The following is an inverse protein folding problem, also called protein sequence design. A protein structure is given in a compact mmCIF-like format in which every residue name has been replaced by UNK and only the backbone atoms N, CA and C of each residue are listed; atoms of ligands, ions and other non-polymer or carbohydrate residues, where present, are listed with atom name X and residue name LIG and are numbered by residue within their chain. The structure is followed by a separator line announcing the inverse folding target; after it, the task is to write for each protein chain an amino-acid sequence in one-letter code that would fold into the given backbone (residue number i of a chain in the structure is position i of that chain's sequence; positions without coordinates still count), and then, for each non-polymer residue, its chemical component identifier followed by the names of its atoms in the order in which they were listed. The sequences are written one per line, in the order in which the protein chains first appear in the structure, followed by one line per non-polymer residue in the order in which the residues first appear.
data_IF_124221170912
#
_entry.id   IF_124221170912
#
_cell.length_a   1.000
_cell.length_b   1.000
_cell.length_c   1.000
_cell.angle_alpha   90.00
_cell.angle_beta   90.00
_cell.angle_gamma   90.00
#
_symmetry.space_group_name_H-M   'P 1'
#
loop_
_entity.id
_entity.type
_entity.pdbx_description
1 polymer ?
#
# COMPACT_ATOMS: atom_id res chain seq x y z
N UNK A 1 13.70 4.25 -7.70
CA UNK A 1 14.75 3.47 -7.38
C UNK A 1 14.43 2.14 -7.99
N UNK A 2 15.58 1.44 -8.46
CA UNK A 2 15.69 -0.10 -9.27
C UNK A 2 15.49 -1.20 -8.06
N UNK A 3 14.23 -1.93 -8.47
CA UNK A 3 14.66 -3.29 -7.43
C UNK A 3 14.22 -4.20 -8.60
N UNK A 4 15.12 -5.58 -8.19
CA UNK A 4 15.08 -6.56 -8.86
C UNK A 4 14.26 -7.62 -8.47
N UNK A 5 13.50 -8.30 -9.35
CA UNK A 5 13.15 -9.68 -9.20
C UNK A 5 13.61 -10.23 -9.15
N UNK A 6 14.27 -11.33 -8.93
CA UNK A 6 14.90 -13.15 -9.36
C UNK A 6 14.11 -13.62 -9.38
N UNK A 7 14.40 -14.51 -10.77
CA UNK A 7 13.92 -15.81 -11.81
C UNK A 7 13.82 -17.13 -10.71
N UNK A 8 13.38 -17.41 -10.33
CA UNK A 8 13.96 -19.17 -10.09
C UNK A 8 13.81 -20.27 -11.29
N UNK A 9 12.91 -20.07 -12.52
CA UNK A 9 12.37 -20.41 -13.51
C UNK A 9 12.89 -20.12 -14.46
N UNK A 10 12.89 -20.17 -15.76
CA UNK A 10 13.63 -19.82 -17.15
C UNK A 10 12.47 -19.01 -17.77
N UNK A 11 11.03 -19.56 -17.98
CA UNK A 11 10.10 -19.26 -19.05
C UNK A 11 8.74 -18.94 -17.89
N UNK A 12 8.67 -20.12 -17.52
CA UNK A 12 6.69 -19.74 -16.51
C UNK A 12 7.16 -18.16 -15.71
N UNK A 13 8.28 -18.23 -14.44
CA UNK A 13 8.16 -16.63 -13.58
C UNK A 13 8.45 -15.79 -15.02
N UNK A 14 8.97 -15.86 -15.73
CA UNK A 14 9.52 -14.93 -16.25
C UNK A 14 8.24 -14.33 -17.18
N UNK A 15 7.28 -15.18 -17.56
CA UNK A 15 6.53 -14.81 -18.37
C UNK A 15 5.40 -14.41 -17.57
N UNK A 16 4.94 -14.77 -16.45
CA UNK A 16 4.08 -13.93 -15.47
C UNK A 16 4.92 -12.63 -14.79
N UNK A 17 6.00 -12.74 -14.77
CA UNK A 17 6.23 -11.50 -14.04
C UNK A 17 6.24 -10.67 -15.16
N UNK A 18 7.03 -10.88 -16.36
CA UNK A 18 6.87 -10.03 -17.53
C UNK A 18 5.66 -9.34 -17.77
N UNK A 19 4.51 -10.20 -17.64
CA UNK A 19 3.16 -9.24 -17.86
C UNK A 19 2.72 -8.69 -16.76
N UNK A 20 2.75 -8.61 -15.60
CA UNK A 20 2.98 -8.17 -14.23
C UNK A 20 3.18 -6.60 -14.45
N UNK A 21 4.66 -6.34 -14.44
CA UNK A 21 5.42 -5.30 -14.34
C UNK A 21 5.79 -4.64 -15.78
N UNK A 22 4.97 -5.45 -17.09
CA UNK A 22 4.79 -4.78 -18.65
C UNK A 22 3.30 -3.76 -18.25
N UNK A 23 2.58 -4.78 -17.70
CA UNK A 23 1.26 -3.56 -17.23
C UNK A 23 1.38 -2.62 -16.59
N UNK A 24 2.21 -2.55 -15.38
CA UNK A 24 2.48 -1.50 -14.67
C UNK A 24 3.22 -0.17 -15.05
N UNK A 25 4.22 -0.54 -16.23
CA UNK A 25 4.96 0.17 -16.94
C UNK A 25 3.81 0.88 -17.71
N UNK A 26 2.90 0.39 -18.20
CA UNK A 26 1.92 0.83 -19.31
C UNK A 26 1.23 1.65 -18.40
N UNK A 27 0.76 1.56 -17.21
CA UNK A 27 -0.11 2.28 -16.63
C UNK A 27 0.22 3.32 -15.91
N UNK A 28 2.03 2.98 -16.01
CA UNK A 28 2.59 4.60 -15.17
C UNK A 28 2.51 5.21 -16.62
N UNK A 29 2.67 4.51 -17.61
CA UNK A 29 2.76 5.63 -18.89
C UNK A 29 1.68 6.44 -18.89
N UNK A 30 0.66 5.74 -19.36
CA UNK A 30 -0.77 6.51 -19.67
C UNK A 30 -0.93 7.43 -18.28
N UNK A 31 -0.32 7.00 -16.91
CA UNK A 31 -0.95 8.15 -16.04
C UNK A 31 -0.28 9.19 -15.96
N UNK A 32 1.13 9.51 -16.39
CA UNK A 32 1.65 10.28 -17.12
C UNK A 32 1.90 10.92 -18.08
N UNK A 33 0.30 10.65 -18.71
CA UNK A 33 0.24 11.82 -20.24
C UNK A 33 1.27 10.86 -20.85
N UNK A 34 1.47 10.08 -21.04
CA UNK A 34 2.76 9.53 -22.28
C UNK A 34 3.82 9.75 -21.67
N UNK A 35 4.10 10.78 -20.81
CA UNK A 35 5.44 10.97 -20.84
C UNK A 35 6.01 9.75 -20.15
N UNK A 36 7.66 9.63 -20.33
CA UNK A 36 8.20 8.76 -20.02
C UNK A 36 8.90 9.26 -18.48
N UNK A 37 8.61 9.03 -17.40
CA UNK A 37 8.51 9.22 -16.15
C UNK A 37 9.68 8.64 -15.74
N UNK A 38 9.32 7.01 -15.22
CA UNK A 38 10.22 6.05 -14.88
C UNK A 38 10.79 5.28 -16.35
N UNK A 39 11.89 4.50 -16.07
CA UNK A 39 12.78 3.86 -16.81
C UNK A 39 11.68 2.19 -17.01
N UNK A 40 11.60 2.03 -17.64
CA UNK A 40 11.45 0.45 -17.72
C UNK A 40 11.38 -0.38 -17.45
N UNK A 41 11.33 -1.73 -17.21
CA UNK A 41 11.78 -2.98 -16.92
C UNK A 41 12.89 -3.44 -17.85
N UNK A 42 13.86 -4.21 -17.34
CA UNK A 42 14.94 -5.07 -18.01
C UNK A 42 14.74 -5.96 -17.82
N UNK A 43 15.00 -7.25 -18.86
CA UNK A 43 15.07 -8.67 -18.29
C UNK A 43 16.98 -9.19 -18.23
N UNK A 44 17.10 -9.48 -17.43
CA UNK A 44 18.69 -9.96 -17.03
C UNK A 44 18.67 -11.44 -16.95
N UNK A 45 20.01 -11.67 -17.94
CA UNK A 45 20.34 -12.80 -17.47
C UNK A 45 21.14 -12.95 -15.84
N UNK A 46 21.05 -14.56 -15.54
CA UNK A 46 21.65 -14.62 -13.85
C UNK A 46 23.55 -13.56 -14.53
N UNK A 47 24.22 -13.79 -15.12
CA UNK A 47 25.40 -12.58 -15.12
C UNK A 47 24.50 -11.59 -14.54
N UNK A 48 24.01 -10.76 -15.52
CA UNK A 48 23.92 -9.29 -15.42
C UNK A 48 23.01 -9.19 -14.36
N UNK A 49 21.91 -10.04 -13.12
CA UNK A 49 21.53 -9.62 -12.54
C UNK A 49 22.56 -10.05 -11.22
N UNK A 50 23.29 -10.96 -11.65
CA UNK A 50 24.69 -11.10 -10.19
C UNK A 50 25.80 -9.48 -10.67
N UNK A 51 25.95 -9.26 -11.50
CA UNK A 51 26.56 -8.06 -11.61
C UNK A 51 25.97 -6.97 -10.80
N UNK A 52 24.46 -6.78 -10.68
CA UNK A 52 23.62 -6.05 -9.96
C UNK A 52 23.53 -5.88 -8.73
N UNK A 53 23.30 -7.59 -8.04
CA UNK A 53 23.37 -7.77 -7.25
C UNK A 53 24.49 -9.15 -6.42
N UNK A 54 25.87 -8.75 -6.09
CA UNK A 54 26.64 -9.98 -6.02
C UNK A 54 26.44 -10.92 -4.74
N UNK A 55 26.00 -10.50 -3.96
CA UNK A 55 25.24 -11.19 -2.93
C UNK A 55 24.12 -12.20 -2.95
N UNK A 56 24.02 -12.31 -4.34
CA UNK A 56 22.63 -13.38 -4.74
C UNK A 56 23.78 -14.54 -5.01
N UNK A 57 23.03 -15.90 -4.20
CA UNK A 57 23.31 -17.40 -4.56
C UNK A 57 22.95 -17.80 -5.81
N UNK A 58 24.04 -17.37 -7.15
CA UNK A 58 24.11 -17.95 -8.15
C UNK A 58 22.73 -19.29 -8.38
N UNK A 59 22.62 -20.17 -7.42
CA UNK A 59 22.06 -21.51 -7.42
C UNK A 59 21.07 -21.01 -7.73
N UNK A 60 20.38 -20.11 -6.85
CA UNK A 60 19.15 -19.34 -6.74
C UNK A 60 18.59 -18.85 -7.85
N UNK A 61 18.98 -17.79 -8.33
CA UNK A 61 18.35 -17.84 -10.06
C UNK A 61 18.87 -18.01 -11.16
N UNK A 62 17.80 -18.16 -12.49
CA UNK A 62 18.00 -18.09 -13.74
C UNK A 62 18.24 -16.37 -14.56
N UNK A 63 17.19 -15.75 -13.34
CA UNK A 63 18.32 -14.48 -14.22
C UNK A 63 17.11 -13.74 -12.92
N UNK A 64 16.85 -12.41 -13.65
CA UNK A 64 15.97 -11.72 -12.81
C UNK A 64 14.98 -10.34 -13.70
N UNK A 65 14.15 -9.99 -13.05
CA UNK A 65 13.50 -8.69 -13.89
C UNK A 65 13.68 -7.27 -12.98
N UNK A 66 14.87 -6.21 -13.69
CA UNK A 66 15.18 -4.97 -13.53
C UNK A 66 13.94 -4.28 -13.60
N UNK A 67 13.24 -3.36 -12.47
CA UNK A 67 11.94 -2.75 -12.40
C UNK A 67 11.84 -1.28 -11.53
N UNK A 68 11.57 -0.64 -12.02
CA UNK A 68 11.20 0.92 -10.41
C UNK A 68 10.44 1.35 -10.06
N UNK A 69 10.37 1.27 -9.31
CA UNK A 69 9.64 1.97 -7.92
C UNK A 69 9.28 3.25 -7.19
N UNK A 70 8.85 3.88 -6.97
CA UNK A 70 9.06 5.13 -6.01
C UNK A 70 9.28 4.46 -4.56
N UNK A 71 10.53 5.26 -3.78
CA UNK A 71 10.00 5.27 -2.61
C UNK A 71 9.98 6.28 -1.52
N UNK A 72 9.66 6.73 -0.74
CA UNK A 72 8.89 8.24 -0.15
C UNK A 72 9.24 7.47 1.74
N UNK A 73 9.54 8.54 2.16
CA UNK A 73 9.38 8.41 3.83
C UNK A 73 7.69 8.38 4.03
N UNK A 74 7.32 7.59 4.48
CA UNK A 74 5.69 7.35 4.55
C UNK A 74 5.04 8.29 5.57
N UNK A 75 6.06 8.52 6.46
CA UNK A 75 5.26 9.04 7.98
C UNK A 75 5.39 10.81 7.14
N UNK A 76 6.43 10.87 6.30
CA UNK A 76 6.24 12.43 5.92
C UNK A 76 5.16 12.42 4.95
N UNK A 77 5.26 11.33 3.89
CA UNK A 77 3.60 11.44 2.83
C UNK A 77 2.89 11.74 3.67
N UNK A 78 2.35 10.77 4.95
CA UNK A 78 0.89 10.65 5.12
C UNK A 78 0.75 12.25 6.15
N UNK A 79 1.39 12.96 6.32
CA UNK A 79 1.36 14.24 7.09
C UNK A 79 1.29 15.58 6.19
N UNK A 80 2.15 14.99 4.51
CA UNK A 80 1.89 16.04 3.84
C UNK A 80 0.07 15.76 3.43
N UNK A 81 -0.13 14.10 3.40
CA UNK A 81 -1.52 14.35 3.04
C UNK A 81 -2.68 14.72 4.00
N UNK A 82 -2.67 14.82 4.98
CA UNK A 82 -3.43 15.13 5.84
C UNK A 82 -3.51 16.96 5.64
N UNK A 83 -2.61 17.52 6.04
CA UNK A 83 -2.31 19.07 5.66
C UNK A 83 -3.01 19.57 4.58
N UNK A 84 -2.66 18.70 3.50
CA UNK A 84 -3.29 19.11 2.36
C UNK A 84 -4.80 19.43 2.30
N UNK A 85 -5.26 17.87 2.55
CA UNK A 85 -7.03 17.62 3.27
C UNK A 85 -7.58 18.89 4.00
N UNK A 86 -6.47 19.16 5.02
CA UNK A 86 -7.32 20.31 6.04
C UNK A 86 -7.11 21.92 5.32
N UNK A 87 -5.89 22.12 4.51
CA UNK A 87 -6.04 23.39 3.46
C UNK A 87 -7.52 23.05 2.72
N UNK A 88 -7.52 22.16 2.34
CA UNK A 88 -9.01 21.88 1.83
C UNK A 88 -10.50 22.12 2.44
N UNK A 89 -9.98 22.19 3.47
CA UNK A 89 -11.30 22.13 4.62
C UNK A 89 -11.46 20.94 5.10
N UNK A 90 -10.80 19.70 4.84
CA UNK A 90 -11.11 18.41 6.01
C UNK A 90 -10.43 19.13 7.56
N UNK A 91 -11.51 18.19 8.43
CA UNK A 91 -10.86 18.01 9.64
C UNK A 91 -10.40 17.15 9.98
N UNK A 92 -9.17 16.80 10.95
CA UNK A 92 -8.43 15.67 10.67
C UNK A 92 -8.05 15.62 12.43
N UNK A 93 -8.49 14.11 13.13
CA UNK A 93 -7.85 14.01 14.45
C UNK A 93 -7.79 13.05 14.73
N UNK A 94 -6.26 12.87 16.00
CA UNK A 94 -5.54 11.78 15.99
C UNK A 94 -6.89 11.74 17.48
N UNK A 95 -6.34 10.25 17.81
CA UNK A 95 -7.08 9.54 18.95
C UNK A 95 -8.61 9.60 19.34
N UNK A 96 -9.12 9.53 18.32
CA UNK A 96 -10.58 9.27 18.40
C UNK A 96 -11.07 8.31 17.79
N UNK A 97 -11.83 7.32 18.36
CA UNK A 97 -12.29 5.56 18.41
C UNK A 97 -13.67 5.67 17.98
N UNK A 98 -13.63 5.17 16.47
CA UNK A 98 -15.08 5.13 16.22
C UNK A 98 -15.70 3.88 17.46
N UNK A 99 -16.59 3.73 17.88
CA UNK A 99 -17.48 3.07 18.38
C UNK A 99 -18.36 1.92 18.33
N UNK A 100 -19.62 2.59 17.00
CA UNK A 100 -20.14 2.50 16.30
C UNK A 100 -20.48 3.08 14.52
N UNK A 101 -20.58 2.75 14.09
CA UNK A 101 -21.00 2.87 12.57
C UNK A 101 -22.79 3.24 12.57
N UNK A 102 -23.09 4.84 12.55
CA UNK A 102 -24.49 4.71 12.46
C UNK A 102 -25.64 4.38 11.47
N UNK A 103 -26.71 4.04 11.05
CA UNK A 103 -27.47 3.90 9.91
C UNK A 103 -28.82 4.75 10.23
N UNK A 104 -29.02 5.00 8.97
CA UNK A 104 -30.88 5.41 9.18
C UNK A 104 -31.42 4.51 8.79
N UNK A 105 -33.00 4.87 8.42
CA UNK A 105 -33.73 4.15 8.56
C UNK A 105 -34.19 3.36 7.07
N UNK A 106 -33.23 3.40 6.34
CA UNK A 106 -32.90 2.97 4.99
C UNK A 106 -31.81 1.52 5.06
N UNK A 107 -30.92 1.74 6.28
CA UNK A 107 -29.84 1.13 6.62
C UNK A 107 -28.78 1.28 6.13
N UNK A 108 -28.38 2.71 5.33
CA UNK A 108 -26.85 3.55 4.80
C UNK A 108 -26.53 3.84 6.01
N UNK A 109 -25.28 4.07 5.53
CA UNK A 109 -24.27 4.63 6.67
C UNK A 109 -25.23 6.53 6.91
N UNK A 110 -25.02 6.87 8.18
CA UNK A 110 -25.32 8.24 8.38
C UNK A 110 -24.26 9.23 9.14
N UNK A 111 -23.15 8.37 9.75
CA UNK A 111 -22.42 8.91 10.87
C UNK A 111 -21.86 7.87 11.84
N UNK A 112 -21.39 8.18 12.65
CA UNK A 112 -20.90 7.26 13.64
C UNK A 112 -20.56 8.07 15.12
N UNK A 113 -20.42 7.16 15.64
CA UNK A 113 -20.34 7.44 17.17
C UNK A 113 -18.86 7.25 17.80
N UNK A 114 -18.65 8.35 18.10
CA UNK A 114 -16.94 8.06 18.13
C UNK A 114 -16.56 8.59 19.91
N UNK A 115 -15.14 8.18 20.52
CA UNK A 115 -14.99 8.44 21.80
C UNK A 115 -13.75 9.02 21.90
N UNK A 116 -13.51 10.34 22.24
CA UNK A 116 -12.30 11.32 22.54
C UNK A 116 -11.49 10.02 23.72
N UNK A 117 -10.08 9.66 23.38
CA UNK A 117 -9.10 8.95 23.83
C UNK A 117 -8.19 9.42 24.94
N UNK A 118 -8.35 11.02 24.99
CA UNK A 118 -7.87 11.87 26.08
C UNK A 118 -8.53 12.37 26.77
N UNK A 119 -9.95 12.72 26.40
CA UNK A 119 -10.80 13.07 27.43
C UNK A 119 -11.77 12.62 27.86
N UNK A 120 -11.94 11.61 27.12
CA UNK A 120 -13.32 10.38 27.65
C UNK A 120 -14.54 10.74 26.89
N UNK A 121 -14.72 11.93 26.32
CA UNK A 121 -16.27 12.34 25.53
C UNK A 121 -16.56 11.94 24.64
N UNK A 122 -17.49 11.52 24.88
CA UNK A 122 -18.04 10.88 23.90
C UNK A 122 -19.25 11.76 23.26
N UNK A 123 -18.87 11.51 21.54
CA UNK A 123 -19.62 12.41 20.52
C UNK A 123 -20.13 11.74 18.95
N UNK A 124 -21.16 12.20 18.41
CA UNK A 124 -22.11 11.95 17.45
C UNK A 124 -21.27 13.06 16.01
N UNK A 125 -21.04 12.15 15.40
CA UNK A 125 -20.07 12.80 13.92
C UNK A 125 -21.11 12.30 12.97
N UNK A 126 -22.31 13.22 12.15
CA UNK A 126 -23.28 12.98 11.42
C UNK A 126 -22.07 13.05 9.35
N UNK A 127 -22.28 12.31 9.03
CA UNK A 127 -22.10 12.30 7.37
C UNK A 127 -23.33 11.65 6.53
N UNK A 128 -23.20 12.17 5.37
CA UNK A 128 -23.60 11.23 4.02
C UNK A 128 -22.90 9.74 3.71
N UNK A 129 -21.59 9.41 4.10
CA UNK A 129 -20.80 8.75 3.70
C UNK A 129 -19.35 8.10 4.70
N UNK A 130 -19.62 7.45 4.88
CA UNK A 130 -18.55 6.59 5.73
C UNK A 130 -17.96 5.55 5.23
N UNK A 131 -16.03 6.20 4.88
CA UNK A 131 -15.54 5.31 4.34
C UNK A 131 -14.62 4.55 5.25
N UNK A 132 -14.48 3.40 5.53
CA UNK A 132 -13.64 2.41 6.04
C UNK A 132 -12.01 2.42 5.30
N UNK A 133 -10.82 2.93 5.77
CA UNK A 133 -9.55 2.67 5.38
C UNK A 133 -8.78 2.21 6.54
N UNK A 134 -9.04 1.60 7.51
CA UNK A 134 -8.45 1.16 8.96
C UNK A 134 -7.62 0.34 8.65
N UNK A 135 -6.87 -0.20 7.81
CA UNK A 135 -6.32 -1.45 6.74
C UNK A 135 -6.57 -2.38 7.65
N UNK A 136 -5.21 -2.78 8.68
CA UNK A 136 -4.93 -4.48 9.30
C UNK A 136 -6.61 -4.46 10.73
N UNK A 137 -7.07 -3.57 10.38
CA UNK A 137 -8.68 -3.49 11.53
C UNK A 137 -9.80 -3.14 10.70
N UNK A 138 -9.86 -3.59 9.61
CA UNK A 138 -11.16 -3.24 8.57
C UNK A 138 -12.13 -4.38 9.25
N UNK A 139 -11.99 -5.60 9.46
CA UNK A 139 -12.89 -6.40 10.00
C UNK A 139 -13.67 -6.23 11.10
N UNK A 140 -12.84 -5.42 12.03
CA UNK A 140 -13.14 -4.61 13.39
C UNK A 140 -13.99 -3.74 12.96
N UNK A 141 -13.65 -2.57 12.05
CA UNK A 141 -14.44 -1.62 12.09
C UNK A 141 -15.95 -2.17 10.76
N UNK A 142 -15.76 -3.13 10.27
CA UNK A 142 -17.33 -4.23 9.58
C UNK A 142 -17.94 -4.25 10.22
N UNK A 143 -17.49 -4.77 11.52
CA UNK A 143 -18.15 -5.51 12.53
C UNK A 143 -18.92 -4.22 13.08
N UNK A 144 -18.47 -2.77 13.72
CA UNK A 144 -19.14 -2.14 14.27
C UNK A 144 -19.96 -1.20 13.01
N UNK A 145 -20.09 -1.69 12.28
CA UNK A 145 -21.48 -1.36 10.84
C UNK A 145 -22.49 -2.37 10.68
N UNK A 146 -22.29 -3.25 11.74
CA UNK A 146 -23.27 -4.23 11.20
C UNK A 146 -22.92 -5.93 10.94
N UNK A 147 -21.58 -6.05 10.47
CA UNK A 147 -21.09 -7.37 9.74
C UNK A 147 -21.37 -7.60 8.53
N UNK A 148 -21.70 -7.08 8.01
CA UNK A 148 -22.66 -7.59 6.63
C UNK A 148 -21.63 -7.68 5.48
N UNK A 149 -20.52 -6.99 5.81
CA UNK A 149 -19.58 -6.22 4.25
C UNK A 149 -18.98 -7.94 3.70
N UNK A 150 -18.54 -8.99 4.46
CA UNK A 150 -17.58 -10.02 4.07
C UNK A 150 -16.49 -9.91 3.15
N UNK A 151 -15.58 -8.79 3.84
CA UNK A 151 -14.23 -8.32 3.40
C UNK A 151 -13.62 -9.01 5.16
N UNK A 152 -12.48 -10.38 4.14
CA UNK A 152 -11.17 -10.80 4.91
C UNK A 152 -9.68 -10.25 5.13
N UNK A 153 -9.34 -10.15 5.51
CA UNK A 153 -8.33 -9.10 5.95
C UNK A 153 -7.13 -10.50 5.50
N UNK A 154 -6.07 -10.69 4.99
CA UNK A 154 -5.19 -11.59 4.47
C UNK A 154 -3.99 -10.83 4.98
N UNK A 155 -3.61 -10.97 6.54
CA UNK A 155 -2.61 -10.39 7.18
C UNK A 155 -0.98 -11.01 6.37
N UNK A 156 -0.55 -10.26 6.03
CA UNK A 156 0.81 -10.61 5.62
C UNK A 156 2.06 -9.99 6.86
N UNK A 157 2.88 -10.66 7.46
CA UNK A 157 3.94 -10.35 8.10
C UNK A 157 5.03 -10.05 7.73
N UNK A 158 5.45 -8.84 7.29
CA UNK A 158 6.73 -8.57 6.46
C UNK A 158 7.88 -7.79 7.79
N UNK A 159 9.22 -7.80 7.61
CA UNK A 159 10.48 -7.69 8.75
C UNK A 159 11.02 -6.86 7.89
N UNK A 160 11.42 -5.39 8.37
CA UNK A 160 12.37 -5.17 8.10
C UNK A 160 13.46 -5.16 8.82
N UNK A 161 15.13 -5.66 8.57
CA UNK A 161 16.35 -5.56 9.05
C UNK A 161 16.99 -4.65 8.42
N UNK A 162 17.80 -3.72 9.35
CA UNK A 162 18.43 -3.00 9.15
C UNK A 162 20.11 -3.26 8.95
N UNK A 163 20.64 -2.88 8.03
CA UNK A 163 21.78 -3.63 8.29
C UNK A 163 23.32 -2.04 8.15
N UNK A 164 24.36 -1.91 9.02
CA UNK A 164 25.30 -1.15 7.99
C UNK A 164 25.62 -2.03 6.91
N UNK A 165 25.65 -0.22 5.83
CA UNK A 165 26.16 -0.06 4.10
C UNK A 165 27.31 -1.52 4.10
N UNK A 166 28.71 -1.42 4.92
CA UNK A 166 29.54 -2.10 4.81
C UNK A 166 29.29 -3.66 4.92
N UNK A 167 28.19 -3.70 5.23
CA UNK A 167 27.94 -5.78 5.45
C UNK A 167 27.25 -6.05 4.58
N UNK A 168 27.02 -5.43 3.02
CA UNK A 168 25.81 -5.85 2.16
C UNK A 168 26.97 -5.44 0.83
#
# INVERSE_FOLDING_TARGET
QPFLWPLRTPVIERAYSAIGVGMYDALAVIGAGFKKTVPTQRHLSRKGALERFPDVDPKALVGAIEFYDARVDDARLVISLVRTAVEHGAEAASRLRVTKVLTDLTGRASGAEVVDLETGEEFTIRARHVTNATGVWTEQTQDLAGGTGGLKVLASKGIHVVLPRERI
#
